data_IF_136484716373
#
_entry.id   IF_136484716373
#
_cell.length_a   1.000
_cell.length_b   1.000
_cell.length_c   1.000
_cell.angle_alpha   90.00
_cell.angle_beta   90.00
_cell.angle_gamma   90.00
#
_symmetry.space_group_name_H-M   'P 1'
#
loop_
_entity.id
_entity.type
_entity.pdbx_description
1 polymer ?
#
# COMPACT_ATOMS: atom_id res chain seq x y z
N UNK A 1 -53.20 -33.95 6.73
CA UNK A 1 -52.60 -32.73 6.02
C UNK A 1 -51.84 -31.38 6.29
N UNK A 2 -52.16 -31.19 7.60
CA UNK A 2 -51.85 -29.58 8.05
C UNK A 2 -50.34 -29.58 8.58
N UNK A 3 -50.41 -30.46 9.56
CA UNK A 3 -49.13 -31.25 10.42
C UNK A 3 -48.00 -31.65 9.48
N UNK A 4 -47.93 -32.30 8.35
CA UNK A 4 -47.24 -32.27 7.49
C UNK A 4 -46.63 -31.01 6.73
N UNK A 5 -47.41 -30.30 6.50
CA UNK A 5 -47.04 -29.08 5.92
C UNK A 5 -46.37 -28.58 6.64
N UNK A 6 -46.76 -28.19 8.00
CA UNK A 6 -45.95 -27.42 8.97
C UNK A 6 -44.64 -27.76 9.07
N UNK A 7 -44.66 -29.41 9.07
CA UNK A 7 -42.73 -29.68 9.46
C UNK A 7 -41.83 -29.52 8.05
N UNK A 8 -42.85 -29.24 6.73
CA UNK A 8 -41.83 -29.54 5.85
C UNK A 8 -41.40 -27.94 4.96
N UNK A 9 -42.06 -26.95 5.93
CA UNK A 9 -41.80 -25.35 6.03
C UNK A 9 -40.55 -25.26 7.19
N UNK A 10 -40.55 -26.09 8.08
CA UNK A 10 -39.69 -25.94 9.17
C UNK A 10 -38.26 -26.74 9.03
N UNK A 11 -38.08 -27.69 8.08
CA UNK A 11 -37.18 -28.22 7.47
C UNK A 11 -36.03 -27.48 6.38
N UNK A 12 -37.10 -27.09 5.40
CA UNK A 12 -36.40 -26.11 4.60
C UNK A 12 -36.00 -24.42 5.10
N UNK A 13 -36.88 -24.19 5.92
CA UNK A 13 -35.89 -22.60 6.60
C UNK A 13 -34.70 -23.54 7.33
N UNK A 14 -34.29 -24.04 7.86
CA UNK A 14 -33.16 -24.92 8.58
C UNK A 14 -32.29 -24.80 7.60
N UNK A 15 -32.61 -25.44 6.69
CA UNK A 15 -32.12 -25.60 5.33
C UNK A 15 -31.21 -24.73 5.13
N UNK A 16 -31.89 -23.62 4.77
CA UNK A 16 -31.33 -22.73 4.19
C UNK A 16 -30.63 -21.69 4.89
N UNK A 17 -30.67 -21.61 6.35
CA UNK A 17 -29.88 -21.02 7.15
C UNK A 17 -28.03 -21.97 7.35
N UNK A 18 -28.80 -23.26 7.27
CA UNK A 18 -27.13 -23.95 6.73
C UNK A 18 -26.16 -23.39 5.32
N UNK A 19 -27.17 -23.13 4.45
CA UNK A 19 -26.31 -22.52 3.58
C UNK A 19 -25.93 -21.11 3.40
N UNK A 20 -26.46 -19.99 4.05
CA UNK A 20 -26.11 -19.08 4.35
C UNK A 20 -24.81 -18.35 4.99
N UNK A 21 -25.04 -20.07 6.81
CA UNK A 21 -24.15 -19.82 7.02
C UNK A 21 -22.49 -20.14 6.67
N UNK A 22 -22.74 -21.31 5.25
CA UNK A 22 -21.23 -21.52 5.34
C UNK A 22 -20.72 -20.60 3.98
N UNK A 23 -21.21 -19.84 3.30
CA UNK A 23 -20.93 -18.90 2.26
C UNK A 23 -20.42 -17.49 3.22
N UNK A 24 -20.88 -17.36 4.30
CA UNK A 24 -20.00 -16.18 5.26
C UNK A 24 -19.17 -16.44 5.65
N UNK A 25 -18.51 -17.45 6.16
CA UNK A 25 -17.45 -18.60 6.66
C UNK A 25 -16.44 -18.85 6.12
N UNK A 26 -16.73 -18.54 4.54
CA UNK A 26 -15.56 -18.54 3.38
C UNK A 26 -15.16 -17.43 2.99
N UNK A 27 -15.88 -16.38 2.92
CA UNK A 27 -16.04 -15.10 2.78
C UNK A 27 -14.72 -14.37 4.07
N UNK A 28 -15.41 -15.06 5.05
CA UNK A 28 -14.28 -14.24 6.44
C UNK A 28 -13.31 -14.78 6.51
N UNK A 29 -13.08 -16.58 6.10
CA UNK A 29 -11.19 -16.83 5.45
C UNK A 29 -10.58 -16.18 4.74
N UNK A 30 -11.22 -15.91 3.48
CA UNK A 30 -10.39 -15.31 2.76
C UNK A 30 -10.65 -13.83 3.13
N UNK A 31 -11.01 -13.23 3.82
CA UNK A 31 -10.96 -12.06 4.32
C UNK A 31 -9.56 -11.89 5.21
N UNK A 32 -9.88 -12.71 6.15
CA UNK A 32 -8.92 -12.91 7.13
C UNK A 32 -7.27 -13.48 6.27
N UNK A 33 -7.30 -14.22 5.28
CA UNK A 33 -6.35 -14.39 4.37
C UNK A 33 -5.76 -13.32 3.96
N UNK A 34 -6.38 -12.64 3.05
CA UNK A 34 -6.00 -10.95 2.58
C UNK A 34 -5.45 -9.73 3.74
N UNK A 35 -6.02 -9.87 4.37
CA UNK A 35 -5.62 -9.10 5.41
C UNK A 35 -4.28 -9.22 6.41
N UNK A 36 -4.11 -10.61 6.41
CA UNK A 36 -2.77 -11.49 7.04
C UNK A 36 -1.30 -11.30 5.67
N UNK A 37 -2.23 -11.62 4.75
CA UNK A 37 -1.04 -11.04 3.65
C UNK A 37 -0.68 -9.70 3.60
N UNK A 38 -1.21 -8.52 3.31
CA UNK A 38 -1.70 -7.52 3.41
C UNK A 38 -0.42 -6.97 4.64
N UNK A 39 -0.85 -7.37 5.99
CA UNK A 39 0.05 -7.34 7.04
C UNK A 39 1.76 -7.46 6.81
N UNK A 40 1.75 -8.92 6.36
CA UNK A 40 3.21 -9.33 6.19
C UNK A 40 3.70 -8.23 4.67
N UNK A 41 3.05 -7.57 3.85
CA UNK A 41 3.78 -6.54 2.67
C UNK A 41 4.13 -5.82 3.30
N UNK A 42 3.16 -5.07 4.27
CA UNK A 42 3.64 -4.14 4.61
C UNK A 42 4.49 -3.46 5.74
N UNK A 43 4.68 -4.79 6.70
CA UNK A 43 6.15 -5.29 7.41
C UNK A 43 7.17 -5.55 6.36
N UNK A 44 7.25 -5.96 5.41
CA UNK A 44 8.27 -6.30 4.87
C UNK A 44 8.99 -5.00 3.65
N UNK A 45 7.49 -4.21 3.44
CA UNK A 45 8.29 -2.36 2.69
C UNK A 45 8.48 -1.57 3.88
N UNK A 46 8.08 -1.59 5.35
CA UNK A 46 8.78 -0.99 6.25
C UNK A 46 10.02 -1.33 6.28
N UNK A 47 10.20 -2.55 6.20
CA UNK A 47 11.66 -2.90 7.22
C UNK A 47 12.55 -2.71 5.84
N UNK A 48 12.19 -2.99 4.89
CA UNK A 48 12.94 -2.27 3.12
C UNK A 48 13.61 -0.79 3.41
N UNK A 49 12.45 -0.23 3.45
CA UNK A 49 12.60 1.31 3.84
C UNK A 49 13.42 1.45 5.28
N UNK A 50 13.12 1.33 6.44
CA UNK A 50 14.01 1.41 6.92
C UNK A 50 15.85 1.20 6.32
N UNK A 51 15.84 -0.12 6.00
CA UNK A 51 17.57 -0.32 5.45
C UNK A 51 18.04 1.08 4.75
N UNK A 52 17.13 1.18 3.60
CA UNK A 52 17.28 2.56 2.49
C UNK A 52 17.58 3.23 3.27
N UNK A 53 16.86 4.09 4.91
CA UNK A 53 17.05 5.21 5.29
C UNK A 53 18.48 5.22 6.10
N UNK A 54 18.67 3.84 6.18
CA UNK A 54 20.21 3.53 7.25
C UNK A 54 21.07 3.56 6.01
N UNK A 55 21.20 3.08 4.82
CA UNK A 55 21.98 3.08 3.85
C UNK A 55 22.23 4.43 3.11
N UNK A 56 21.50 5.39 3.31
CA UNK A 56 21.27 6.66 2.94
C UNK A 56 22.14 7.17 4.04
N UNK A 57 21.95 7.37 5.34
CA UNK A 57 23.06 8.43 6.46
C UNK A 57 24.58 7.89 6.04
N UNK A 58 24.97 6.55 5.49
CA UNK A 58 26.22 6.15 5.25
C UNK A 58 27.03 6.75 3.91
N UNK A 59 26.09 7.74 2.55
CA UNK A 59 26.44 7.95 2.04
C UNK A 59 27.32 9.60 1.70
N UNK A 60 27.94 9.39 0.74
CA UNK A 60 28.55 10.92 0.68
C UNK A 60 28.68 11.41 -1.01
N UNK A 61 28.15 10.83 -1.56
CA UNK A 61 28.00 11.61 -2.88
C UNK A 61 25.95 12.32 -2.96
N UNK A 62 26.04 12.91 -3.98
CA UNK A 62 24.84 13.49 -4.01
C UNK A 62 23.94 12.61 -4.83
N UNK A 63 24.58 12.17 -5.96
CA UNK A 63 23.85 10.96 -7.03
C UNK A 63 23.76 9.88 -6.00
N UNK A 64 24.63 9.29 -5.15
CA UNK A 64 23.96 8.17 -4.34
C UNK A 64 22.42 8.57 -3.73
N UNK A 65 22.80 9.60 -2.42
CA UNK A 65 21.49 10.04 -2.23
C UNK A 65 20.61 9.93 -2.77
N UNK A 66 20.73 10.69 -4.15
CA UNK A 66 19.53 10.75 -4.92
C UNK A 66 18.74 9.29 -5.46
N UNK A 67 19.35 8.67 -6.05
CA UNK A 67 19.09 7.08 -6.28
C UNK A 67 18.69 6.18 -4.69
N UNK A 68 19.17 6.86 -3.69
CA UNK A 68 18.54 6.10 -2.65
C UNK A 68 17.22 7.05 -1.81
N UNK A 69 16.72 7.82 -2.25
CA UNK A 69 15.49 8.77 -2.15
C UNK A 69 14.55 8.27 -3.05
N UNK A 70 14.99 8.37 -4.48
CA UNK A 70 14.10 7.27 -5.46
C UNK A 70 13.67 6.18 -5.31
N UNK A 71 14.63 5.19 -4.61
CA UNK A 71 14.09 4.00 -3.95
C UNK A 71 13.06 3.98 -2.85
N UNK A 72 13.42 5.11 -2.09
CA UNK A 72 12.69 5.36 -0.99
C UNK A 72 11.17 6.16 -1.51
N UNK A 73 11.04 6.75 -2.66
CA UNK A 73 10.27 6.94 -3.18
C UNK A 73 9.17 6.66 -3.57
N UNK A 74 10.04 5.23 -4.51
CA UNK A 74 9.45 4.05 -5.02
C UNK A 74 8.38 2.96 -4.18
N UNK A 75 8.97 2.74 -2.55
CA UNK A 75 8.33 1.84 -1.95
C UNK A 75 7.07 3.15 -1.28
N UNK A 76 7.82 4.28 -1.34
CA UNK A 76 6.42 4.76 -0.26
C UNK A 76 5.61 5.07 -1.27
N UNK A 77 5.22 5.54 -2.28
CA UNK A 77 4.53 5.83 -3.66
C UNK A 77 2.81 5.36 -3.49
N UNK A 78 2.96 4.29 -2.90
CA UNK A 78 1.57 3.31 -2.50
C UNK A 78 0.89 3.36 -1.68
N UNK A 79 1.49 4.22 -0.76
CA UNK A 79 0.69 4.17 0.57
C UNK A 79 1.20 5.04 1.31
N UNK A 80 2.19 6.39 1.35
CA UNK A 80 1.86 7.41 1.90
C UNK A 80 2.55 8.26 1.34
N UNK A 81 1.80 9.45 0.87
CA UNK A 81 1.95 10.58 -0.35
C UNK A 81 2.70 11.72 0.73
N UNK A 82 2.30 11.77 2.20
CA UNK A 82 3.21 13.02 2.66
C UNK A 82 4.93 12.42 2.91
N UNK A 83 4.83 11.13 3.20
CA UNK A 83 6.56 10.45 3.33
C UNK A 83 7.35 10.58 1.58
N UNK A 84 6.20 10.19 0.90
CA UNK A 84 6.64 10.50 -0.47
C UNK A 84 7.18 11.71 -1.01
N UNK A 85 6.42 12.92 -0.45
CA UNK A 85 6.90 14.33 -0.96
C UNK A 85 8.21 14.88 -0.25
N UNK A 86 8.25 14.40 0.86
CA UNK A 86 9.56 15.00 1.31
C UNK A 86 11.01 14.20 0.67
N UNK A 87 10.92 13.02 0.13
CA UNK A 87 11.89 12.20 -0.42
C UNK A 87 12.32 13.09 -1.78
N UNK A 88 10.84 13.16 -2.44
CA UNK A 88 10.50 14.14 -3.87
C UNK A 88 11.90 15.65 -3.72
N UNK A 89 11.15 16.31 -2.42
CA UNK A 89 11.48 17.37 -2.70
C UNK A 89 13.26 17.17 -1.99
N UNK A 90 13.51 16.40 -1.12
CA UNK A 90 14.91 16.19 -0.92
C UNK A 90 15.45 16.14 -2.47
N UNK A 91 15.48 15.48 -3.18
CA UNK A 91 16.03 15.01 -4.56
C UNK A 91 15.73 16.23 -5.62
N UNK A 92 14.80 17.29 -5.26
CA UNK A 92 14.79 18.11 -6.56
C UNK A 92 15.60 19.16 -6.06
N UNK A 93 15.99 19.48 -4.64
CA UNK A 93 17.51 19.96 -4.01
C UNK A 93 18.54 19.83 -4.21
N UNK A 94 18.60 18.15 -4.24
CA UNK A 94 19.96 17.43 -4.51
C UNK A 94 20.13 17.78 -6.37
N UNK A 95 19.32 17.78 -6.86
CA UNK A 95 19.19 18.00 -8.27
C UNK A 95 19.75 19.08 -8.76
N UNK A 96 19.10 20.43 -7.93
CA UNK A 96 19.91 21.70 -7.79
C UNK A 96 21.14 21.99 -8.11
N UNK A 97 21.82 21.03 -6.76
CA UNK A 97 22.91 21.44 -6.04
C UNK A 97 23.72 20.78 -7.12
N UNK A 98 23.71 19.57 -8.30
CA UNK A 98 24.41 18.85 -8.65
C UNK A 98 24.27 19.59 -10.33
N UNK A 99 23.26 20.88 -10.37
CA UNK A 99 23.47 20.92 -11.86
C UNK A 99 22.36 20.62 -12.74
N UNK A 100 21.72 18.82 -12.31
CA UNK A 100 21.24 18.21 -12.93
C UNK A 100 19.86 18.47 -13.63
N UNK A 101 19.63 19.03 -14.95
CA UNK A 101 18.52 19.33 -15.31
C UNK A 101 17.32 17.99 -15.48
N UNK A 102 17.74 16.97 -15.87
CA UNK A 102 16.80 15.83 -15.47
C UNK A 102 16.03 15.48 -14.75
N UNK A 103 17.25 15.33 -13.54
CA UNK A 103 16.88 14.85 -12.14
C UNK A 103 15.88 15.85 -11.76
N UNK A 104 16.14 17.12 -11.78
CA UNK A 104 15.42 18.01 -11.47
C UNK A 104 13.74 18.23 -12.18
N UNK A 105 13.39 17.64 -13.55
CA UNK A 105 12.51 17.82 -14.16
C UNK A 105 11.86 16.48 -13.75
N UNK A 106 12.31 15.55 -13.26
CA UNK A 106 11.87 14.06 -12.44
C UNK A 106 11.17 14.41 -11.52
N UNK A 107 12.06 15.21 -10.42
CA UNK A 107 11.19 15.32 -9.33
C UNK A 107 10.24 16.07 -8.82
N UNK A 108 10.13 17.23 -9.97
CA UNK A 108 9.03 18.53 -10.32
C UNK A 108 7.82 17.65 -10.88
N UNK A 109 7.86 16.66 -11.61
CA UNK A 109 6.94 15.62 -12.40
C UNK A 109 6.52 14.99 -11.08
N UNK A 110 7.27 13.49 -10.20
CA UNK A 110 6.86 13.76 -9.05
C UNK A 110 5.94 14.04 -8.36
N UNK A 111 6.60 15.55 -7.47
CA UNK A 111 5.59 16.10 -7.29
C UNK A 111 4.31 16.73 -7.70
N UNK A 112 4.54 17.20 -8.83
CA UNK A 112 3.05 17.11 -9.42
C UNK A 112 1.81 16.06 -9.11
N UNK A 113 2.54 15.26 -9.43
CA UNK A 113 1.70 13.54 -9.51
C UNK A 113 1.16 13.42 -8.49
N UNK A 114 1.76 13.64 -6.77
CA UNK A 114 1.53 13.01 -5.79
C UNK A 114 0.38 14.27 -5.37
N UNK A 115 0.44 15.92 -5.78
CA UNK A 115 -0.51 16.10 -5.63
C UNK A 115 -2.22 16.44 -6.62
N UNK A 116 -1.24 15.54 -7.32
CA UNK A 116 -2.63 15.12 -8.20
C UNK A 116 -3.39 14.00 -7.68
N UNK A 117 -2.93 13.26 -6.85
CA UNK A 117 -3.64 12.59 -5.69
C UNK A 117 -4.28 12.63 -4.80
N UNK A 118 -3.19 13.75 -4.23
CA UNK A 118 -3.90 14.02 -2.70
C UNK A 118 -5.34 15.11 -3.26
N UNK A 119 -5.51 15.43 -4.32
CA UNK A 119 -6.81 16.27 -4.66
C UNK A 119 -6.49 17.40 -4.27
N UNK A 120 -5.52 17.96 -4.21
CA UNK A 120 -4.14 19.37 -4.44
C UNK A 120 -4.73 20.24 -5.57
#
# INVERSE_FOLDING_TARGET
MKHTLCFITILLGSLLNLYANNENDSLLKVLDKVISERLVYTEKKEATIKELKAKKKEQKTLDDMYRLNSEIISQNSTFVCESAEQYINENIEIAQKMGNNTYLLEGRLQLAFVYSLSGL
#
